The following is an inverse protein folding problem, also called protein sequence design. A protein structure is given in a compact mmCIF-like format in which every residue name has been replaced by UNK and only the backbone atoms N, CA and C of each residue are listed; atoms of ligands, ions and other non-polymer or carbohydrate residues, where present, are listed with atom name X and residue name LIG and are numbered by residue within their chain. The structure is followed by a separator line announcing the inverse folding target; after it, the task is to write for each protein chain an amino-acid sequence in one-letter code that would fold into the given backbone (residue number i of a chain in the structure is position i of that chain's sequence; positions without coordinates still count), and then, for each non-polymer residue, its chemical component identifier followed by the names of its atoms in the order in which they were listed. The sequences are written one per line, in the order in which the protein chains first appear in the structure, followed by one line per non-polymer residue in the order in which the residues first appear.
data_IF_780088395990
#
_entry.id   IF_780088395990
#
_cell.length_a   1.000
_cell.length_b   1.000
_cell.length_c   1.000
_cell.angle_alpha   90.00
_cell.angle_beta   90.00
_cell.angle_gamma   90.00
#
_symmetry.space_group_name_H-M   'P 1'
#
loop_
_entity.id
_entity.type
_entity.pdbx_description
1 polymer ?
#
# COMPACT_ATOMS: atom_id res chain seq x y z
N UNK A 1 -59.40 -0.99 12.63
CA UNK A 1 -59.18 -1.30 11.05
C UNK A 1 -57.69 -0.01 11.01
N UNK A 2 -58.20 0.68 11.07
CA UNK A 2 -56.74 1.78 11.01
C UNK A 2 -56.06 2.06 12.42
N UNK A 3 -55.74 1.23 13.56
CA UNK A 3 -54.65 1.28 13.86
C UNK A 3 -53.82 0.32 13.07
N UNK A 4 -54.11 -0.57 12.95
CA UNK A 4 -53.35 -1.72 11.85
C UNK A 4 -52.38 -1.23 10.94
N UNK A 5 -53.22 0.16 10.03
CA UNK A 5 -52.77 0.69 8.84
C UNK A 5 -51.81 1.58 9.19
N UNK A 6 -51.99 2.44 10.61
CA UNK A 6 -50.62 3.40 11.18
C UNK A 6 -49.68 2.37 11.39
N UNK A 7 -49.57 1.33 12.09
CA UNK A 7 -48.77 0.36 12.46
C UNK A 7 -48.13 -0.27 10.75
N UNK A 8 -48.59 -0.69 10.06
CA UNK A 8 -47.60 -0.68 8.52
C UNK A 8 -47.41 0.62 8.32
N UNK A 9 -47.63 1.06 8.35
CA UNK A 9 -46.88 2.79 7.90
C UNK A 9 -45.76 3.46 8.95
N UNK A 10 -46.04 3.44 9.74
CA UNK A 10 -44.43 3.18 11.12
C UNK A 10 -43.50 2.54 10.92
N UNK A 11 -44.43 0.64 10.79
CA UNK A 11 -42.91 0.25 9.78
C UNK A 11 -42.36 0.25 8.69
N UNK A 12 -42.63 0.94 7.93
CA UNK A 12 -42.47 1.29 6.47
C UNK A 12 -41.56 2.08 6.62
N UNK A 13 -42.15 3.38 7.28
CA UNK A 13 -41.11 4.73 7.56
C UNK A 13 -39.86 3.74 8.25
N UNK A 14 -39.66 3.34 8.87
CA UNK A 14 -38.81 3.06 10.06
C UNK A 14 -37.82 2.06 9.05
N UNK A 15 -38.40 1.29 8.53
CA UNK A 15 -37.62 0.34 7.52
C UNK A 15 -36.99 1.27 6.20
N UNK A 16 -37.65 2.45 5.86
CA UNK A 16 -36.76 3.14 5.14
C UNK A 16 -36.10 4.06 5.68
N UNK A 17 -35.92 4.30 6.49
CA UNK A 17 -34.78 5.23 7.63
C UNK A 17 -34.00 4.51 7.80
N UNK A 18 -34.01 3.10 8.11
CA UNK A 18 -32.78 2.36 8.04
C UNK A 18 -32.23 2.26 6.84
N UNK A 19 -32.35 1.83 5.69
CA UNK A 19 -32.00 1.61 4.26
C UNK A 19 -31.55 2.74 3.65
N UNK A 20 -32.46 4.25 4.31
CA UNK A 20 -31.74 5.89 4.06
C UNK A 20 -29.97 5.78 4.37
N UNK A 21 -29.69 5.47 6.75
CA UNK A 21 -29.20 5.27 6.85
C UNK A 21 -27.68 4.48 6.32
N UNK A 22 -28.69 3.31 5.87
CA UNK A 22 -27.44 2.49 5.51
C UNK A 22 -26.68 2.94 4.01
N UNK A 23 -27.58 3.55 3.48
CA UNK A 23 -27.25 3.80 2.34
C UNK A 23 -26.02 5.33 1.84
N UNK A 24 -26.65 6.27 3.35
CA UNK A 24 -25.38 7.26 3.61
C UNK A 24 -24.67 6.56 3.65
N UNK A 25 -24.19 5.60 4.74
CA UNK A 25 -23.16 5.02 5.48
C UNK A 25 -22.27 4.30 4.45
N UNK A 26 -23.24 4.04 3.64
CA UNK A 26 -22.59 3.34 2.37
C UNK A 26 -21.55 4.37 1.13
N UNK A 27 -22.18 5.34 1.65
CA UNK A 27 -22.00 6.21 0.65
C UNK A 27 -20.07 6.96 0.94
N UNK A 28 -20.05 6.80 1.68
CA UNK A 28 -18.52 7.81 2.34
C UNK A 28 -17.25 7.13 2.55
N UNK A 29 -16.72 6.22 2.02
CA UNK A 29 -16.29 4.64 1.73
C UNK A 29 -15.90 3.83 1.24
N UNK A 30 -16.50 3.75 -0.16
CA UNK A 30 -16.21 2.82 -1.43
C UNK A 30 -14.98 2.79 -2.00
N UNK A 31 -14.46 3.84 -2.28
CA UNK A 31 -13.40 4.77 -2.98
C UNK A 31 -12.14 4.39 -2.42
N UNK A 32 -10.82 4.36 -3.13
CA UNK A 32 -9.49 4.47 -2.04
C UNK A 32 -9.58 5.70 -1.68
N UNK A 33 -8.92 5.40 -0.44
CA UNK A 33 -8.76 6.09 0.27
C UNK A 33 -7.13 6.98 -0.06
N UNK A 34 -7.25 8.64 0.14
CA UNK A 34 -5.89 9.16 0.05
C UNK A 34 -4.94 8.77 1.41
N UNK A 35 -4.17 8.26 0.65
CA UNK A 35 -2.64 7.83 1.59
C UNK A 35 -2.85 9.38 2.67
N UNK A 36 -2.02 10.21 2.07
CA UNK A 36 -1.51 11.53 2.62
C UNK A 36 -2.65 12.07 3.22
N UNK A 37 -3.57 11.95 3.74
CA UNK A 37 -4.45 12.47 4.54
C UNK A 37 -4.63 11.44 5.94
N UNK A 38 -4.00 9.93 5.66
CA UNK A 38 -4.11 9.29 7.02
C UNK A 38 -2.18 9.19 7.46
N UNK A 39 -1.58 10.04 7.14
CA UNK A 39 -0.09 10.07 7.30
C UNK A 39 0.31 9.68 9.18
N UNK A 40 -0.91 10.29 9.64
CA UNK A 40 -0.70 9.92 11.36
C UNK A 40 -0.91 9.40 11.79
N UNK A 41 -2.44 8.30 11.04
CA UNK A 41 -2.94 7.31 11.54
C UNK A 41 -2.39 5.83 12.09
N UNK A 42 -2.09 5.33 13.15
CA UNK A 42 -1.84 4.37 13.01
C UNK A 42 -1.70 3.28 12.13
N UNK A 43 -0.78 2.69 11.25
CA UNK A 43 -0.42 1.90 10.11
C UNK A 43 -0.30 -0.06 11.15
N UNK A 44 0.58 0.14 12.13
CA UNK A 44 0.28 -1.57 12.29
C UNK A 44 0.74 -0.98 14.03
N UNK A 45 0.67 -1.62 14.97
CA UNK A 45 0.73 -1.90 16.81
C UNK A 45 1.46 -2.86 16.81
N UNK A 46 3.24 -2.70 17.44
CA UNK A 46 3.81 -3.74 17.57
C UNK A 46 3.68 -3.96 19.11
N UNK A 47 3.41 -4.70 20.12
CA UNK A 47 3.47 -4.25 21.62
C UNK A 47 3.19 -3.02 22.43
N UNK A 48 1.83 -2.82 21.93
CA UNK A 48 1.51 -1.33 22.22
C UNK A 48 2.22 -0.01 21.15
N UNK A 49 3.59 -0.02 20.73
CA UNK A 49 3.83 0.98 19.79
C UNK A 49 3.14 1.36 18.43
N UNK A 50 3.23 2.10 18.41
CA UNK A 50 2.33 2.63 17.34
C UNK A 50 3.71 2.71 15.95
N UNK A 51 3.11 2.10 14.48
CA UNK A 51 3.96 2.47 13.33
C UNK A 51 2.94 3.11 12.77
N UNK A 52 3.06 4.09 12.31
CA UNK A 52 2.09 5.71 11.62
C UNK A 52 2.40 4.87 10.52
N UNK A 53 1.29 5.39 9.41
CA UNK A 53 1.45 5.24 7.77
C UNK A 53 2.66 6.27 7.56
N UNK A 54 2.96 7.18 7.97
CA UNK A 54 4.28 8.60 7.67
C UNK A 54 5.19 7.44 7.89
N UNK A 55 5.75 6.76 8.90
CA UNK A 55 6.76 5.70 9.06
C UNK A 55 6.59 4.74 7.67
N UNK A 56 5.87 4.24 7.56
CA UNK A 56 5.58 3.54 6.10
C UNK A 56 6.09 3.85 4.41
N UNK A 57 5.96 5.03 4.60
CA UNK A 57 7.04 6.25 3.48
C UNK A 57 8.22 5.65 2.60
N UNK A 58 9.29 4.91 3.28
CA UNK A 58 10.27 4.53 2.79
C UNK A 58 9.86 2.92 2.31
N UNK A 59 9.22 2.23 2.80
CA UNK A 59 8.89 0.61 2.05
C UNK A 59 8.04 0.84 1.19
N UNK A 60 6.71 1.99 0.93
CA UNK A 60 6.59 2.22 -0.31
C UNK A 60 6.84 2.39 -1.05
N UNK A 61 7.92 3.80 -0.90
CA UNK A 61 8.62 4.47 -2.27
C UNK A 61 9.52 2.57 -2.86
N UNK A 62 10.22 2.09 -1.98
CA UNK A 62 10.82 1.48 -2.27
C UNK A 62 10.12 0.19 -3.04
N UNK A 63 8.96 -0.22 -2.71
CA UNK A 63 8.56 -1.33 -3.00
C UNK A 63 7.23 -1.15 -4.47
N UNK A 64 7.34 0.30 -4.54
CA UNK A 64 6.36 0.77 -5.50
C UNK A 64 7.74 1.05 -6.79
N UNK A 65 8.46 1.57 -6.71
CA UNK A 65 9.89 1.78 -7.47
C UNK A 65 10.20 0.69 -8.07
N UNK A 66 10.52 -0.60 -7.39
CA UNK A 66 10.95 -2.09 -7.82
C UNK A 66 10.09 -2.72 -8.75
N UNK A 67 8.55 -2.56 -8.16
CA UNK A 67 7.33 -3.52 -8.70
C UNK A 67 7.31 -2.44 -10.16
N UNK A 68 7.52 -1.22 -10.51
CA UNK A 68 7.12 -0.19 -11.34
C UNK A 68 8.53 -0.74 -12.49
N UNK A 69 9.32 -0.56 -11.83
CA UNK A 69 10.53 -1.45 -12.81
C UNK A 69 10.25 -2.29 -13.37
N UNK A 70 9.89 -3.70 -12.74
CA UNK A 70 9.53 -4.92 -13.28
C UNK A 70 7.87 -5.06 -14.06
N UNK A 71 6.97 -3.94 -14.13
CA UNK A 71 6.19 -3.60 -14.67
C UNK A 71 6.39 -3.04 -15.99
N UNK A 72 7.29 -2.07 -16.34
CA UNK A 72 8.11 -1.39 -17.58
C UNK A 72 8.82 -2.49 -18.24
N UNK A 73 9.63 -3.41 -17.52
CA UNK A 73 9.65 -4.43 -18.43
C UNK A 73 8.90 -5.49 -18.93
N UNK A 74 7.55 -6.07 -18.28
CA UNK A 74 6.61 -6.27 -18.72
C UNK A 74 5.61 -5.89 -20.27
N UNK A 75 5.48 -4.37 -19.72
CA UNK A 75 4.78 -3.19 -20.85
C UNK A 75 4.89 -2.05 -20.41
N UNK A 76 6.15 -1.53 -20.64
CA UNK A 76 6.35 0.10 -20.95
C UNK A 76 5.07 1.23 -20.85
N UNK A 77 4.51 1.00 -22.08
CA UNK A 77 3.08 1.11 -22.13
C UNK A 77 1.98 1.79 -21.30
N UNK A 78 2.07 0.43 -20.32
CA UNK A 78 1.00 0.11 -19.96
C UNK A 78 1.39 -0.65 -18.16
N UNK A 79 2.04 -0.06 -17.61
CA UNK A 79 2.97 -0.90 -16.31
C UNK A 79 2.04 -1.00 -15.18
N UNK A 80 -0.05 -0.38 -15.21
CA UNK A 80 -1.08 -0.42 -14.80
C UNK A 80 -0.97 -2.09 -14.79
N UNK A 81 -1.15 -2.39 -15.76
CA UNK A 81 -1.36 -4.49 -16.53
C UNK A 81 -0.86 -5.06 -15.43
N UNK A 82 0.79 -5.00 -15.19
CA UNK A 82 1.10 -5.21 -14.34
C UNK A 82 0.75 -5.65 -13.07
N UNK A 83 0.95 -4.33 -12.13
CA UNK A 83 0.23 -4.32 -10.88
C UNK A 83 -1.37 -4.88 -10.50
N UNK A 84 -2.07 -5.08 -11.42
CA UNK A 84 -3.58 -5.38 -11.88
C UNK A 84 -3.29 -7.13 -12.35
N UNK A 85 -1.81 -8.12 -12.46
CA UNK A 85 -2.19 -8.85 -13.03
C UNK A 85 -2.45 -9.77 -11.57
N UNK A 86 -3.24 -10.71 -11.92
CA UNK A 86 -3.43 -11.75 -11.09
C UNK A 86 -3.02 -13.45 -11.32
N UNK A 87 -1.61 -13.08 -10.10
CA UNK A 87 -0.56 -14.44 -9.87
C UNK A 87 -0.85 -15.25 -9.06
N UNK A 88 -0.59 -16.23 -8.81
CA UNK A 88 -0.06 -17.06 -7.63
C UNK A 88 -1.52 -16.93 -6.16
N UNK A 89 -2.69 -17.25 -6.94
CA UNK A 89 -4.02 -16.53 -6.09
C UNK A 89 -4.17 -15.30 -5.60
N UNK A 90 -3.41 -14.28 -5.84
CA UNK A 90 -3.31 -12.88 -5.75
C UNK A 90 -2.91 -11.79 -6.83
N UNK A 91 -3.11 -10.27 -6.36
CA UNK A 91 -2.79 -9.30 -7.13
C UNK A 91 -1.59 -9.17 -7.04
N UNK A 92 -0.76 -8.61 -7.94
CA UNK A 92 0.96 -8.22 -7.55
C UNK A 92 0.43 -6.64 -6.86
N UNK A 93 -0.77 -5.87 -6.77
CA UNK A 93 -0.73 -5.22 -5.91
C UNK A 93 -0.89 -5.36 -4.58
N UNK A 94 -1.74 -6.29 -4.29
CA UNK A 94 -2.26 -7.03 -2.91
C UNK A 94 -0.73 -7.84 -2.55
N UNK A 95 -0.28 -8.39 -3.25
CA UNK A 95 1.58 -8.95 -2.54
C UNK A 95 2.27 -7.95 -2.13
N UNK A 96 1.88 -7.20 -2.89
CA UNK A 96 3.44 -5.87 -2.77
C UNK A 96 2.82 -5.24 -1.42
N UNK A 97 1.61 -4.80 -0.86
CA UNK A 97 0.89 -4.53 0.38
C UNK A 97 1.08 -5.76 1.37
N UNK A 98 1.47 -6.91 1.30
CA UNK A 98 1.90 -7.75 2.03
C UNK A 98 3.55 -7.52 2.93
N UNK A 99 3.75 -7.45 1.70
CA UNK A 99 5.62 -6.87 1.75
C UNK A 99 6.01 -5.83 2.24
N UNK A 100 5.50 -4.67 1.96
CA UNK A 100 5.72 -3.32 2.68
C UNK A 100 5.35 -3.33 3.76
N UNK A 101 4.23 -3.34 4.34
CA UNK A 101 3.72 -4.12 6.15
C UNK A 101 4.91 -5.12 6.57
N UNK A 102 4.96 -6.30 5.99
CA UNK A 102 6.13 -7.13 6.42
C UNK A 102 7.39 -6.96 6.73
N UNK A 103 7.96 -5.99 5.75
CA UNK A 103 9.02 -5.38 6.00
C UNK A 103 9.22 -4.04 7.24
N UNK A 104 8.34 -3.28 6.97
CA UNK A 104 7.83 -2.36 7.97
C UNK A 104 7.70 -3.11 9.33
N UNK A 105 7.04 -4.01 9.45
CA UNK A 105 6.92 -4.85 11.13
C UNK A 105 8.34 -5.90 11.14
N UNK A 106 8.85 -6.01 10.57
CA UNK A 106 10.05 -6.30 10.63
C UNK A 106 11.10 -5.61 11.22
N UNK A 107 11.46 -4.32 10.29
CA UNK A 107 12.74 -3.52 10.85
C UNK A 107 12.18 -2.94 12.15
N UNK A 108 10.93 -2.43 12.25
CA UNK A 108 10.37 -1.92 13.45
C UNK A 108 10.69 -2.64 14.87
N UNK A 109 10.20 -4.15 15.10
CA UNK A 109 10.19 -4.78 15.73
C UNK A 109 12.19 -5.24 16.04
N UNK A 110 12.60 -5.62 15.26
CA UNK A 110 13.96 -6.02 15.61
C UNK A 110 14.88 -4.49 15.67
N UNK A 111 14.88 -3.35 15.86
CA UNK A 111 15.29 -2.17 15.93
C UNK A 111 14.73 -2.09 17.26
N UNK A 112 13.94 -2.59 17.58
CA UNK A 112 13.30 -2.37 19.59
C UNK A 112 13.95 -3.44 19.90
N UNK A 113 14.33 -4.11 19.38
CA UNK A 113 15.03 -6.06 20.45
C UNK A 113 16.57 -5.25 19.81
N UNK A 114 16.63 -4.70 19.11
CA UNK A 114 17.97 -3.70 19.35
C UNK A 114 18.63 -2.82 20.39
N UNK A 115 17.57 -1.96 20.32
CA UNK A 115 17.28 -1.09 21.31
C UNK A 115 17.51 -1.24 22.85
N UNK A 116 16.48 -2.91 22.91
CA UNK A 116 16.81 -3.09 24.57
C UNK A 116 17.90 -3.80 24.63
N UNK A 117 18.65 -4.36 23.43
CA UNK A 117 20.03 -5.27 23.95
C UNK A 117 21.02 -3.97 23.83
N UNK A 118 21.16 -2.72 23.09
CA UNK A 118 22.33 -1.59 23.56
C UNK A 118 22.54 -2.00 21.98
N UNK A 119 22.53 -2.58 21.22
CA UNK A 119 22.74 -2.15 19.78
C UNK A 119 22.05 -1.72 18.91
N UNK A 120 21.29 -0.70 19.20
CA UNK A 120 20.86 0.61 18.11
C UNK A 120 22.00 1.69 17.66
N UNK A 121 23.28 1.52 18.01
CA UNK A 121 23.95 2.51 17.12
C UNK A 121 25.06 1.93 16.38
N UNK A 122 25.34 2.96 15.17
CA UNK A 122 25.87 2.35 14.07
C UNK A 122 27.35 2.57 14.73
N UNK A 123 28.26 1.52 13.91
CA UNK A 123 29.87 2.09 13.72
C UNK A 123 30.17 3.27 12.95
N UNK A 124 31.18 4.01 12.80
CA UNK A 124 31.63 4.73 11.81
C UNK A 124 32.09 4.14 10.44
N UNK A 125 31.56 3.17 10.39
CA UNK A 125 31.93 2.26 9.07
C UNK A 125 30.69 1.97 8.56
N UNK A 126 29.57 1.63 9.48
CA UNK A 126 28.15 1.22 9.14
C UNK A 126 27.40 2.10 8.88
N UNK A 127 27.89 3.60 9.55
CA UNK A 127 27.27 5.11 9.05
C UNK A 127 27.57 5.62 7.75
N UNK A 128 28.51 5.08 7.41
CA UNK A 128 28.98 5.24 5.98
C UNK A 128 28.77 4.71 4.87
N UNK A 129 28.41 3.38 5.58
CA UNK A 129 27.81 2.66 4.53
C UNK A 129 26.31 2.91 4.04
N UNK A 130 25.69 3.19 5.39
CA UNK A 130 23.99 4.07 5.82
C UNK A 130 24.25 5.32 4.68
N UNK A 131 25.03 5.49 4.61
CA UNK A 131 24.69 7.30 3.63
C UNK A 131 24.88 6.95 2.54
N UNK A 132 25.68 5.55 1.73
CA UNK A 132 25.79 5.61 0.84
C UNK A 132 24.55 5.00 0.10
N UNK A 133 23.99 3.78 1.13
CA UNK A 133 22.65 3.21 0.80
C UNK A 133 21.19 4.34 0.84
N UNK A 134 21.44 5.50 1.73
CA UNK A 134 20.35 6.42 1.49
C UNK A 134 20.68 7.21 -0.05
N UNK A 135 22.05 8.03 0.00
CA UNK A 135 22.06 8.37 -1.49
C UNK A 135 21.59 7.77 -2.87
N UNK A 136 22.10 6.46 -2.70
CA UNK A 136 21.09 5.32 -3.79
C UNK A 136 20.08 5.27 -3.63
N UNK A 137 19.54 5.25 -2.55
CA UNK A 137 17.90 5.20 -2.45
C UNK A 137 17.26 6.35 -2.97
N UNK A 138 17.71 7.53 -3.00
CA UNK A 138 17.70 9.08 -3.43
C UNK A 138 17.81 9.09 -5.06
N UNK A 139 18.61 8.52 -5.22
CA UNK A 139 19.23 8.78 -6.80
C UNK A 139 18.13 7.37 -7.95
N UNK A 140 18.05 6.76 -7.28
CA UNK A 140 17.07 6.11 -7.99
C UNK A 140 15.24 6.04 -7.88
N UNK A 141 15.14 7.04 -7.04
CA UNK A 141 13.16 7.31 -7.27
C UNK A 141 13.17 7.59 -8.60
N UNK A 142 12.28 7.11 -8.70
CA UNK A 142 11.43 8.05 -10.15
C UNK A 142 10.76 9.21 -10.08
N UNK A 143 11.34 10.06 -10.66
CA UNK A 143 10.60 11.58 -11.05
C UNK A 143 9.71 11.85 -10.53
N UNK A 144 8.49 10.62 -11.05
CA UNK A 144 7.09 11.35 -10.47
C UNK A 144 6.66 10.66 -8.94
N UNK A 145 7.75 9.64 -8.35
CA UNK A 145 8.09 9.85 -6.78
C UNK A 145 8.50 10.84 -6.09
N UNK A 146 9.57 11.84 -6.82
CA UNK A 146 9.80 13.31 -6.20
C UNK A 146 8.77 14.05 -6.21
N UNK A 147 7.82 13.64 -7.64
CA UNK A 147 6.70 14.83 -7.18
C UNK A 147 5.95 14.66 -5.86
N UNK A 148 5.76 13.02 -5.45
CA UNK A 148 4.69 12.78 -5.04
C UNK A 148 5.06 12.14 -3.48
N UNK A 149 6.17 12.69 -2.55
CA UNK A 149 6.87 12.18 -1.78
C UNK A 149 5.77 12.09 -0.83
N UNK A 150 5.76 10.84 0.37
CA UNK A 150 4.07 11.07 0.96
C UNK A 150 4.74 12.07 2.50
N UNK A 151 6.04 12.18 2.57
CA UNK A 151 6.27 12.75 3.91
C UNK A 151 8.16 13.42 3.13
N UNK A 152 8.45 14.67 4.58
CA UNK A 152 9.74 14.98 4.27
C UNK A 152 10.73 13.69 3.84
N UNK A 153 12.24 13.97 3.95
CA UNK A 153 13.39 13.48 3.21
C UNK A 153 13.95 12.85 4.76
N UNK A 154 14.11 13.70 5.75
CA UNK A 154 14.57 13.32 7.04
C UNK A 154 13.52 12.63 7.71
N UNK A 155 12.27 12.31 7.72
CA UNK A 155 11.31 11.30 7.79
C UNK A 155 11.65 10.00 7.05
N UNK A 156 11.95 10.01 6.26
CA UNK A 156 12.03 9.17 4.97
C UNK A 156 13.77 7.99 5.36
N UNK A 157 14.92 9.33 5.60
CA UNK A 157 16.07 8.57 6.26
C UNK A 157 16.25 8.12 7.75
N UNK A 158 15.36 8.83 8.81
CA UNK A 158 15.27 7.72 9.21
C UNK A 158 14.77 6.80 9.30
N UNK A 159 13.69 6.50 8.24
CA UNK A 159 12.90 4.61 8.26
C UNK A 159 14.25 4.18 7.45
N UNK A 160 14.93 4.41 6.78
CA UNK A 160 16.19 3.64 5.93
C UNK A 160 17.06 3.43 7.37
N UNK A 161 17.21 4.45 8.39
CA UNK A 161 18.70 3.87 9.55
C UNK A 161 17.58 2.99 10.27
N UNK A 162 16.49 2.78 10.60
CA UNK A 162 16.04 1.47 11.29
C UNK A 162 15.86 0.56 10.68
N UNK A 163 15.38 0.80 9.65
CA UNK A 163 15.89 -0.76 8.47
C UNK A 163 17.19 -1.08 8.72
N UNK A 164 18.59 -0.31 8.87
CA UNK A 164 20.25 -0.81 8.77
C UNK A 164 20.37 -0.94 9.99
N UNK A 165 19.44 -0.51 11.15
CA UNK A 165 19.92 -1.22 12.26
C UNK A 165 19.17 -2.68 12.69
N UNK A 166 18.17 -2.78 12.52
CA UNK A 166 17.07 -3.71 12.02
C UNK A 166 18.07 -5.29 11.22
N UNK A 167 18.54 -4.46 10.38
CA UNK A 167 19.62 -5.66 9.46
C UNK A 167 20.58 -5.88 10.41
N UNK A 168 21.49 -4.81 10.94
CA UNK A 168 22.16 -4.84 12.10
C UNK A 168 21.98 -6.19 12.88
N UNK A 169 21.02 -6.04 13.82
CA UNK A 169 20.58 -6.74 14.81
C UNK A 169 20.34 -8.17 13.51
N UNK A 170 19.48 -8.28 12.52
CA UNK A 170 19.61 -9.57 12.21
C UNK A 170 20.80 -10.09 11.70
N UNK A 171 21.71 -9.36 11.47
CA UNK A 171 23.57 -9.89 11.61
C UNK A 171 23.65 -10.61 13.03
N UNK A 172 23.60 -9.87 14.23
CA UNK A 172 23.89 -10.47 15.20
C UNK A 172 23.30 -11.49 15.44
N UNK A 173 22.22 -11.76 15.37
CA UNK A 173 20.81 -12.90 15.75
C UNK A 173 21.39 -14.26 14.80
N UNK A 174 22.03 -14.00 13.62
CA UNK A 174 23.14 -14.75 12.61
C UNK A 174 24.04 -14.92 13.04
N UNK A 175 24.91 -14.62 13.68
CA UNK A 175 26.24 -15.20 14.39
C UNK A 175 25.85 -15.48 15.17
N UNK A 176 25.12 -15.43 16.17
CA UNK A 176 24.87 -15.71 17.77
C UNK A 176 24.38 -17.47 17.80
N UNK A 177 23.14 -16.85 16.82
CA UNK A 177 22.02 -18.40 16.92
C UNK A 177 21.78 -19.13 15.83
N UNK A 178 22.81 -18.79 14.87
CA UNK A 178 22.66 -19.57 13.48
C UNK A 178 21.35 -19.51 12.81
N UNK A 179 20.94 -19.72 11.66
CA UNK A 179 21.56 -20.64 10.65
C UNK A 179 22.45 -19.65 9.45
N UNK A 180 21.11 -18.51 9.29
CA UNK A 180 22.34 -17.77 8.54
C UNK A 180 21.00 -16.11 8.36
N UNK A 181 21.58 -14.96 8.14
CA UNK A 181 20.99 -14.03 7.99
C UNK A 181 19.48 -13.81 7.11
N UNK A 182 19.88 -15.05 6.02
CA UNK A 182 18.38 -15.27 5.46
C UNK A 182 17.02 -15.72 5.69
N UNK A 183 17.56 -16.26 7.17
CA UNK A 183 16.95 -16.87 8.27
C UNK A 183 15.57 -16.03 9.24
N UNK A 184 16.59 -14.89 9.16
CA UNK A 184 15.63 -13.29 9.91
C UNK A 184 15.40 -12.04 8.87
N UNK A 185 15.42 -12.45 7.66
CA UNK A 185 14.91 -11.83 6.79
C UNK A 185 12.84 -11.44 7.39
N UNK A 186 12.51 -10.81 6.88
CA UNK A 186 10.83 -10.31 7.14
C UNK A 186 10.07 -11.40 6.57
N UNK A 187 10.66 -12.40 5.25
CA UNK A 187 9.87 -13.91 5.24
C UNK A 187 10.48 -15.21 5.56
N UNK A 188 11.57 -14.85 6.53
CA UNK A 188 12.35 -15.77 6.95
C UNK A 188 11.75 -16.77 8.40
N UNK A 189 12.39 -17.97 8.00
CA UNK A 189 11.76 -18.87 9.26
C UNK A 189 11.64 -18.59 10.44
N UNK A 190 13.17 -18.37 11.18
CA UNK A 190 13.46 -17.61 12.21
C UNK A 190 12.96 -16.40 13.39
N UNK A 191 12.48 -15.34 11.84
CA UNK A 191 11.98 -14.37 12.29
C UNK A 191 10.42 -14.48 12.57
N UNK A 192 9.95 -15.49 12.00
CA UNK A 192 8.53 -15.97 12.47
C UNK A 192 8.49 -16.34 13.57
N UNK A 193 9.51 -17.10 13.94
CA UNK A 193 9.26 -17.83 15.64
C UNK A 193 9.21 -16.24 16.32
N UNK A 194 10.34 -15.47 16.40
CA UNK A 194 10.81 -13.96 16.71
C UNK A 194 8.95 -13.18 17.05
N UNK A 195 8.74 -12.72 15.90
CA UNK A 195 7.36 -12.01 15.56
C UNK A 195 6.32 -13.18 16.05
N UNK A 196 6.16 -14.21 15.96
CA UNK A 196 5.06 -15.05 17.15
C UNK A 196 5.38 -14.81 18.20
N UNK A 197 6.34 -14.12 19.49
CA UNK A 197 6.31 -14.06 20.43
C UNK A 197 5.75 -12.49 20.88
N UNK A 198 5.62 -11.46 20.10
CA UNK A 198 5.08 -10.21 20.18
C UNK A 198 3.60 -10.38 19.25
N UNK A 199 2.88 -9.07 19.91
CA UNK A 199 1.32 -8.69 19.72
C UNK A 199 1.35 -7.76 18.36
N UNK A 200 1.04 -8.21 17.05
CA UNK A 200 1.46 -7.42 15.80
C UNK A 200 -0.23 -6.99 15.85
N UNK A 201 -0.88 -5.76 15.12
CA UNK A 201 -2.09 -5.31 14.63
C UNK A 201 -2.06 -4.33 13.81
N UNK A 202 -2.60 -5.47 12.44
CA UNK A 202 -2.61 -4.05 11.76
C UNK A 202 -3.91 -3.56 11.21
N UNK A 203 -3.83 -2.40 11.00
CA UNK A 203 -4.98 -0.98 10.77
C UNK A 203 -5.55 -1.53 9.53
N UNK A 204 -6.30 -2.73 9.19
CA UNK A 204 -6.79 -3.65 8.20
C UNK A 204 -7.84 -2.41 7.35
N UNK A 205 -8.80 -1.65 7.97
CA UNK A 205 -9.71 -0.63 7.72
C UNK A 205 -8.97 0.32 6.97
N UNK A 206 -7.94 1.20 7.46
CA UNK A 206 -7.42 1.86 6.46
C UNK A 206 -6.68 1.40 5.53
N UNK A 207 -5.59 0.20 5.46
CA UNK A 207 -4.54 -0.84 4.91
C UNK A 207 -5.36 -0.87 3.78
N UNK A 208 -6.39 -1.80 3.52
CA UNK A 208 -7.09 -2.55 2.48
C UNK A 208 -7.87 -1.54 2.23
N UNK A 209 -7.79 -0.27 2.29
CA UNK A 209 -8.10 0.65 1.07
C UNK A 209 -7.20 1.43 0.22
N UNK A 210 -5.74 1.32 1.06
CA UNK A 210 -5.05 2.10 0.45
C UNK A 210 -4.40 1.03 -1.39
N UNK A 211 -4.36 1.96 -2.27
CA UNK A 211 -3.99 1.25 -3.54
C UNK A 211 -2.63 1.37 -4.04
N UNK A 212 -1.88 0.56 -3.57
CA UNK A 212 -0.50 -0.10 -3.89
C UNK A 212 0.03 0.39 -5.35
N UNK A 213 1.06 1.06 -5.65
CA UNK A 213 0.80 1.44 -6.87
C UNK A 213 0.79 2.67 -7.56
N UNK A 214 -0.50 3.40 -6.91
CA UNK A 214 -0.95 4.84 -7.36
C UNK A 214 -0.85 5.71 -5.79
N UNK A 215 -0.06 5.27 -4.72
CA UNK A 215 0.52 6.43 -3.95
C UNK A 215 1.42 7.33 -4.07
N UNK A 216 2.52 6.54 -4.60
CA UNK A 216 3.72 7.50 -5.16
C UNK A 216 3.71 7.64 -6.75
N UNK A 217 2.56 6.59 -6.81
CA UNK A 217 3.28 6.67 -8.70
C UNK A 217 2.23 7.33 -9.44
N UNK A 218 1.99 7.21 -10.63
CA UNK A 218 0.73 7.48 -11.43
C UNK A 218 0.66 7.02 -12.97
N UNK A 219 -0.09 5.94 -12.82
CA UNK A 219 -0.39 5.59 -14.07
C UNK A 219 -1.42 6.41 -15.35
N UNK A 220 -0.65 6.89 -16.32
CA UNK A 220 -1.77 7.85 -16.94
C UNK A 220 -2.41 7.03 -18.38
N UNK A 221 -1.94 5.86 -18.70
CA UNK A 221 -2.34 4.86 -19.20
C UNK A 221 -2.85 3.66 -18.60
N UNK A 222 -3.98 3.01 -18.97
CA UNK A 222 -4.91 1.95 -18.83
C UNK A 222 -5.08 1.14 -19.86
N UNK A 223 -4.73 0.16 -19.90
CA UNK A 223 -5.44 -0.76 -20.58
C UNK A 223 -6.72 -1.79 -20.47
N UNK A 224 -7.61 -1.48 -20.71
CA UNK A 224 -9.08 -2.04 -20.36
C UNK A 224 -8.76 -3.82 -21.09
N UNK A 225 -9.64 -4.31 -20.08
CA UNK A 225 -9.60 -5.75 -20.28
C UNK A 225 -9.70 -5.75 -22.20
N UNK A 226 -8.96 -7.03 -22.56
CA UNK A 226 -8.53 -7.53 -23.92
C UNK A 226 -8.02 -6.58 -24.93
N UNK A 227 -7.01 -5.24 -24.61
CA UNK A 227 -6.20 -4.68 -25.07
C UNK A 227 -6.29 -3.44 -25.61
N UNK A 228 -8.10 -2.78 -25.38
CA UNK A 228 -8.52 -1.89 -25.17
C UNK A 228 -7.99 -0.87 -25.10
N UNK A 229 -7.58 0.54 -25.05
CA UNK A 229 -7.18 1.37 -24.69
C UNK A 229 -8.07 2.39 -25.09
N UNK A 230 -7.51 4.05 -23.96
CA UNK A 230 -8.17 5.17 -23.80
C UNK A 230 -8.83 6.20 -25.54
N UNK A 231 -7.65 5.59 -26.29
CA UNK A 231 -8.54 5.73 -28.12
C UNK A 231 -9.51 4.95 -28.47
N UNK A 232 -9.42 3.37 -27.92
CA UNK A 232 -10.50 2.79 -28.52
C UNK A 232 -11.98 3.12 -27.98
N UNK A 233 -11.83 3.58 -26.14
CA UNK A 233 -12.99 3.82 -25.40
C UNK A 233 -13.47 5.49 -26.09
N UNK A 234 -12.46 5.96 -26.66
CA UNK A 234 -12.94 7.72 -27.23
C UNK A 234 -13.65 7.39 -28.70
N UNK A 235 -12.79 6.42 -29.44
CA UNK A 235 -13.75 5.34 -30.91
C UNK A 235 -15.07 5.16 -30.41
N UNK A 236 -15.33 4.23 -29.87
CA UNK A 236 -16.39 4.00 -29.34
C UNK A 236 -17.46 4.51 -28.72
N UNK A 237 -17.31 5.75 -28.16
CA UNK A 237 -18.07 6.64 -27.62
C UNK A 237 -18.48 7.58 -28.85
N UNK A 238 -17.25 8.22 -29.44
CA UNK A 238 -17.45 8.40 -31.08
C UNK A 238 -18.59 8.01 -32.21
N UNK A 239 -18.47 6.43 -32.26
CA UNK A 239 -19.67 6.10 -33.24
C UNK A 239 -20.99 5.81 -32.90
N UNK A 240 -20.65 5.67 -31.23
CA UNK A 240 -22.40 5.58 -30.49
C UNK A 240 -22.91 6.85 -31.12
N UNK A 241 -22.07 8.00 -30.71
CA UNK A 241 -22.43 9.50 -30.44
C UNK A 241 -23.10 9.75 -32.24
N UNK A 242 -22.12 8.98 -33.39
CA UNK A 242 -22.63 9.11 -34.32
C UNK A 242 -23.86 8.40 -34.78
N UNK A 243 -24.02 6.75 -34.28
CA UNK A 243 -25.05 5.98 -34.40
C UNK A 243 -26.40 6.75 -33.76
N UNK A 244 -26.33 7.77 -32.81
CA UNK A 244 -28.02 8.26 -32.15
C UNK A 244 -27.60 9.61 -33.06
N UNK A 245 -27.34 9.93 -33.53
CA UNK A 245 -27.45 11.96 -34.77
C UNK A 245 -28.22 10.64 -35.36
N UNK A 246 -27.56 9.68 -36.15
CA UNK A 246 -28.71 9.13 -37.43
C UNK A 246 -29.75 8.39 -37.07
N UNK A 247 -30.05 8.14 -36.48
CA UNK A 247 -31.11 7.35 -35.55
C UNK A 247 -32.29 8.74 -35.70
N UNK A 248 -31.79 9.85 -35.14
CA UNK A 248 -32.64 11.13 -35.16
C UNK A 248 -32.71 11.55 -36.38
N UNK A 249 -32.23 11.61 -37.07
CA UNK A 249 -32.31 12.44 -39.13
C UNK A 249 -33.44 10.85 -39.25
N UNK A 250 -33.57 9.46 -38.93
CA UNK A 250 -34.54 8.42 -39.76
C UNK A 250 -35.70 8.60 -39.02
N UNK A 251 -35.98 9.87 -37.76
CA UNK A 251 -37.19 9.44 -37.08
C UNK A 251 -38.16 10.94 -37.39
N UNK A 252 -37.77 11.38 -38.46
CA UNK A 252 -38.55 12.61 -38.86
C UNK A 252 -39.31 12.23 -39.83
#
# INVERSE_FOLDING_TARGET
MIIKRIAKLIGVILCAGVVVYALINMGDGRGPLDYNAHLDDAAVTIDDEEVTFRDLAFYILFEERKVEEQAKVYNADYTKDFWNLYTNETFIQSASKDVVIDMAIHDHLFYRLAVAEGLDTLSAEEETDLAYAINDFWEDLLDVQWEKLPCDEETINEQIRIAAIAEKYQNHLAEENGPSQAAYKYDGYNYGLIRDEHSVKINKKLWDKFVLGDITLKHTKINYINGLTDEDKEKFKAEKKGLRRNAKDKSQ
#
